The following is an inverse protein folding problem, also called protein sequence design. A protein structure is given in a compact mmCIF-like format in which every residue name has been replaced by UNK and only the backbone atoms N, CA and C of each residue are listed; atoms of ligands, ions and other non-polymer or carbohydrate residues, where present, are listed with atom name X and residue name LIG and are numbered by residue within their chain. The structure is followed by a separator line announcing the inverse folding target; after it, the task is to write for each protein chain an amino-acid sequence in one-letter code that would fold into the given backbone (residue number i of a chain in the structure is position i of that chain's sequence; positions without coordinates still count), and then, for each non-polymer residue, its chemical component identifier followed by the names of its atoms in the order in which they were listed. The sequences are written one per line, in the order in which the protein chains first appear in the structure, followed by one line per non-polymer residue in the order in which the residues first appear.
data_IF_542327289920
#
_entry.id   IF_542327289920
#
_cell.length_a   1.000
_cell.length_b   1.000
_cell.length_c   1.000
_cell.angle_alpha   90.00
_cell.angle_beta   90.00
_cell.angle_gamma   90.00
#
_symmetry.space_group_name_H-M   'P 1'
#
loop_
_entity.id
_entity.type
_entity.pdbx_description
1 polymer ?
#
# COMPACT_ATOMS: atom_id res chain seq x y z
N UNK A 1 13.08 -14.92 1.37
CA UNK A 1 11.16 -14.37 1.11
C UNK A 1 10.33 -14.41 1.70
N UNK A 2 9.70 -14.02 2.17
CA UNK A 2 8.50 -14.67 3.26
C UNK A 2 8.02 -14.36 2.33
N UNK A 3 7.05 -15.42 1.52
CA UNK A 3 5.59 -15.95 0.58
C UNK A 3 4.96 -15.82 1.20
N UNK A 4 3.68 -14.99 0.84
CA UNK A 4 1.97 -14.99 1.46
C UNK A 4 2.52 -14.23 2.73
N UNK A 5 3.29 -13.90 3.47
CA UNK A 5 2.74 -12.77 4.63
C UNK A 5 2.70 -11.33 4.10
N UNK A 6 1.80 -10.45 4.52
CA UNK A 6 1.25 -9.51 4.61
C UNK A 6 1.71 -8.83 5.96
N UNK A 7 2.08 -7.39 5.33
CA UNK A 7 2.54 -6.92 6.59
C UNK A 7 1.66 -5.30 6.78
N UNK A 8 1.46 -5.65 7.57
CA UNK A 8 0.67 -4.30 8.63
C UNK A 8 1.29 -3.41 9.79
N UNK A 9 1.12 -2.29 10.33
CA UNK A 9 1.42 -1.68 11.41
C UNK A 9 1.31 -2.36 12.93
N UNK A 10 1.77 -2.67 13.73
CA UNK A 10 1.45 -2.60 15.24
C UNK A 10 0.09 -1.83 15.93
N UNK A 11 0.08 -0.27 15.22
CA UNK A 11 -0.57 0.06 16.04
C UNK A 11 -2.65 0.49 15.05
N UNK A 12 -2.02 -0.50 14.41
CA UNK A 12 -3.83 -0.49 13.19
C UNK A 12 -4.27 0.22 12.37
N UNK A 13 -2.91 1.02 12.29
CA UNK A 13 -3.50 2.16 11.19
C UNK A 13 -3.80 1.83 9.74
N UNK A 14 -3.33 0.69 9.08
CA UNK A 14 -3.64 0.18 7.79
C UNK A 14 -5.11 -0.43 8.01
N UNK A 15 -5.10 -1.28 9.24
CA UNK A 15 -6.64 -2.13 9.44
C UNK A 15 -8.09 -0.93 9.95
N UNK A 16 -7.79 0.27 10.24
CA UNK A 16 -8.27 1.36 10.91
C UNK A 16 -9.03 1.81 9.25
N UNK A 17 -7.67 2.14 8.17
CA UNK A 17 -8.04 2.65 6.66
C UNK A 17 -8.75 1.12 5.96
N UNK A 18 -8.64 0.03 6.60
CA UNK A 18 -9.35 -0.83 5.33
C UNK A 18 -10.80 -1.04 5.88
N UNK A 19 -11.04 -1.23 7.63
CA UNK A 19 -12.15 -0.33 7.87
C UNK A 19 -13.13 0.38 7.36
N UNK A 20 -12.42 1.68 7.38
CA UNK A 20 -13.69 2.52 6.43
C UNK A 20 -13.62 2.24 5.05
N UNK A 21 -13.10 1.49 4.01
CA UNK A 21 -13.47 1.01 2.90
C UNK A 21 -14.26 0.08 2.66
N UNK A 22 -14.26 -0.74 3.31
CA UNK A 22 -14.40 -2.32 3.14
C UNK A 22 -15.37 -2.94 4.31
N UNK A 23 -15.74 -3.72 4.59
CA UNK A 23 -16.88 -4.43 4.89
C UNK A 23 -16.92 -6.34 5.33
N UNK A 24 -15.71 -6.67 6.43
CA UNK A 24 -15.55 -7.94 6.65
C UNK A 24 -16.79 -9.06 7.17
N UNK A 25 -18.15 -8.15 6.99
CA UNK A 25 -18.93 -9.16 7.78
C UNK A 25 -20.20 -8.97 6.51
N UNK A 26 -20.07 -8.46 5.05
CA UNK A 26 -20.43 -8.01 4.04
C UNK A 26 -21.21 -9.50 3.72
N UNK A 27 -22.45 -9.73 3.20
CA UNK A 27 -23.49 -11.09 2.96
C UNK A 27 -23.02 -11.28 1.34
N UNK A 28 -22.80 -10.59 0.72
CA UNK A 28 -21.85 -11.05 -0.69
C UNK A 28 -20.82 -10.33 -0.83
N UNK A 29 -19.70 -11.05 -0.26
CA UNK A 29 -18.35 -10.25 -0.31
C UNK A 29 -18.02 -9.84 -1.59
N UNK A 30 -17.04 -8.60 -1.81
CA UNK A 30 -16.35 -8.38 -2.83
C UNK A 30 -14.45 -8.82 -2.27
N UNK A 31 -13.61 -9.03 -3.29
CA UNK A 31 -12.55 -9.65 -2.62
C UNK A 31 -11.71 -8.98 -2.01
N UNK A 32 -11.70 -7.40 -1.34
CA UNK A 32 -11.64 -6.52 -0.64
C UNK A 32 -11.99 -7.00 0.76
N UNK A 33 -13.46 -7.34 0.73
CA UNK A 33 -13.71 -7.17 2.18
C UNK A 33 -13.81 -9.20 2.41
N UNK A 34 -13.56 -9.95 1.27
CA UNK A 34 -13.01 -10.97 2.04
C UNK A 34 -11.90 -10.97 2.77
N UNK A 35 -10.64 -10.09 1.85
CA UNK A 35 -9.16 -10.20 2.17
C UNK A 35 -9.19 -9.57 3.80
N UNK A 36 -9.95 -7.84 4.05
CA UNK A 36 -9.82 -7.82 5.72
C UNK A 36 -10.21 -8.82 6.40
N UNK A 37 -11.76 -9.44 5.82
CA UNK A 37 -11.98 -10.83 6.64
C UNK A 37 -10.57 -12.05 7.36
N UNK A 38 -10.20 -12.03 6.28
CA UNK A 38 -9.15 -12.96 5.90
C UNK A 38 -8.17 -11.99 7.29
N UNK A 39 -7.77 -11.10 7.53
CA UNK A 39 -6.60 -10.20 7.77
C UNK A 39 -6.84 -10.43 9.32
N UNK A 40 -8.19 -9.93 9.68
CA UNK A 40 -8.58 -9.94 10.98
C UNK A 40 -8.70 -11.12 11.29
N UNK A 41 -8.82 -12.21 11.39
CA UNK A 41 -8.28 -13.54 11.45
C UNK A 41 -7.09 -13.94 11.81
N UNK A 42 -6.56 -13.23 11.16
CA UNK A 42 -4.63 -14.42 10.94
C UNK A 42 -3.59 -12.84 11.67
N UNK A 43 -4.33 -11.61 11.72
CA UNK A 43 -3.61 -10.73 12.22
C UNK A 43 -1.66 -10.23 13.32
N UNK A 44 -2.43 -11.81 14.55
CA UNK A 44 -1.53 -12.15 15.55
C UNK A 44 -0.75 -13.30 14.98
N UNK A 45 -1.29 -13.52 13.92
CA UNK A 45 -0.31 -15.07 13.52
C UNK A 45 0.98 -15.11 12.30
N UNK A 46 1.87 -14.93 12.88
CA UNK A 46 3.38 -14.49 12.10
C UNK A 46 3.76 -15.13 11.12
N UNK A 47 3.13 -16.33 10.96
CA UNK A 47 3.06 -17.42 9.66
C UNK A 47 2.27 -16.32 8.46
N UNK A 48 1.01 -15.39 8.89
CA UNK A 48 0.77 -14.88 7.95
C UNK A 48 0.74 -13.13 7.63
N UNK A 49 1.00 -12.58 8.89
CA UNK A 49 1.16 -11.39 9.39
C UNK A 49 2.03 -11.33 10.14
N UNK A 50 3.03 -9.91 9.46
CA UNK A 50 3.86 -9.35 10.32
C UNK A 50 3.77 -8.26 10.28
N UNK A 51 3.88 -7.27 11.68
CA UNK A 51 3.65 -6.87 12.54
C UNK A 51 4.63 -5.60 12.74
N UNK A 52 4.83 -4.47 11.95
CA UNK A 52 6.07 -3.30 12.53
C UNK A 52 5.35 -2.24 13.09
N UNK A 53 6.35 -1.87 13.51
CA UNK A 53 5.96 -0.27 14.43
C UNK A 53 6.75 0.88 13.11
N UNK A 54 5.79 1.99 12.88
CA UNK A 54 5.67 3.21 12.40
C UNK A 54 5.61 4.15 13.10
N UNK A 55 6.63 5.74 13.06
CA UNK A 55 6.43 6.43 14.09
C UNK A 55 5.81 7.68 13.53
N UNK A 56 4.89 8.15 13.67
CA UNK A 56 3.60 9.04 13.10
C UNK A 56 4.28 10.94 14.00
N UNK A 57 5.47 11.81 13.42
CA UNK A 57 6.09 12.78 14.61
C UNK A 57 5.03 13.60 14.08
N UNK A 58 4.36 13.77 13.42
CA UNK A 58 2.92 14.79 13.92
C UNK A 58 1.43 13.95 12.69
N UNK A 59 0.31 14.52 12.91
CA UNK A 59 -0.72 13.63 12.44
C UNK A 59 -0.43 13.58 11.09
N UNK A 60 -0.23 12.43 10.46
CA UNK A 60 -0.33 12.07 9.08
C UNK A 60 0.80 12.19 8.20
N UNK A 61 1.89 12.51 8.89
CA UNK A 61 3.48 12.37 8.70
C UNK A 61 4.15 11.11 9.27
N UNK A 62 5.13 10.41 8.88
CA UNK A 62 5.79 9.26 9.13
C UNK A 62 7.39 9.24 8.94
N UNK A 63 7.98 9.03 10.03
CA UNK A 63 9.57 9.08 10.19
C UNK A 63 9.60 8.18 8.80
N UNK A 64 9.43 7.13 8.72
CA UNK A 64 9.72 6.21 8.30
C UNK A 64 9.45 6.44 6.52
N UNK A 65 8.70 7.28 5.89
CA UNK A 65 8.34 7.34 4.60
C UNK A 65 10.03 7.93 4.09
N UNK A 66 10.65 7.29 3.14
CA UNK A 66 11.55 7.11 2.88
C UNK A 66 12.53 8.73 1.91
N UNK A 67 11.52 9.48 1.50
CA UNK A 67 11.21 10.71 0.89
C UNK A 67 10.38 11.54 1.34
N UNK A 68 10.98 12.84 2.15
CA UNK A 68 10.41 13.87 2.67
C UNK A 68 10.15 15.22 1.85
N UNK A 69 10.30 15.01 0.69
CA UNK A 69 10.05 16.24 -0.33
C UNK A 69 8.94 15.60 -1.03
N UNK A 70 8.66 14.08 -1.19
CA UNK A 70 7.73 14.02 -1.83
C UNK A 70 6.60 13.18 -0.54
N UNK A 71 6.88 13.10 0.38
CA UNK A 71 5.57 12.78 1.19
C UNK A 71 4.60 14.18 1.59
N UNK A 72 4.97 15.25 1.17
CA UNK A 72 4.56 16.53 1.01
C UNK A 72 3.50 16.68 0.13
N UNK A 73 3.90 16.05 -0.94
CA UNK A 73 2.88 16.14 -1.87
C UNK A 73 1.91 14.97 -2.44
N UNK A 74 2.18 13.61 -1.29
CA UNK A 74 2.08 12.46 -1.28
C UNK A 74 0.16 12.55 -0.17
N UNK A 75 -0.43 12.08 -0.83
CA UNK A 75 -1.90 11.96 -0.48
C UNK A 75 -1.64 11.40 0.97
N UNK A 76 -2.38 11.93 1.96
CA UNK A 76 -1.91 12.03 3.47
C UNK A 76 -2.40 10.21 4.08
N UNK A 77 -3.72 9.95 3.35
CA UNK A 77 -4.27 8.60 3.76
C UNK A 77 -3.44 7.60 3.17
N UNK A 78 -2.66 7.71 2.33
CA UNK A 78 -1.60 6.58 1.58
C UNK A 78 -0.28 6.61 2.14
N UNK A 79 -0.21 7.74 2.88
CA UNK A 79 1.53 7.92 2.91
C UNK A 79 1.67 6.85 4.23
N UNK A 80 0.57 6.45 5.34
CA UNK A 80 0.85 4.89 6.32
C UNK A 80 1.44 3.69 5.23
N UNK A 81 1.13 3.08 4.35
CA UNK A 81 1.60 2.38 3.49
C UNK A 81 2.74 1.90 2.92
N UNK A 82 2.93 3.18 2.46
CA UNK A 82 5.06 3.79 2.12
C UNK A 82 5.73 3.24 3.72
N UNK A 83 4.70 3.85 4.87
CA UNK A 83 5.84 3.97 5.88
C UNK A 83 6.36 2.25 6.75
N UNK A 84 4.49 1.74 6.06
CA UNK A 84 4.66 0.32 6.96
C UNK A 84 5.66 -0.39 6.08
N UNK A 85 5.84 -0.49 4.64
CA UNK A 85 6.55 -0.96 3.79
C UNK A 85 8.21 -0.76 3.86
N UNK A 86 8.41 0.57 4.17
CA UNK A 86 9.89 0.92 4.81
C UNK A 86 10.23 0.60 6.18
N UNK A 87 9.31 0.60 6.76
CA UNK A 87 9.51 -0.48 8.34
C UNK A 87 10.15 -1.74 8.32
N UNK A 88 9.86 -2.56 7.28
CA UNK A 88 9.73 -4.00 7.03
C UNK A 88 11.37 -4.24 6.28
N UNK A 89 12.15 -5.33 7.17
CA UNK A 89 13.34 -5.29 6.64
C UNK A 89 12.95 -6.26 5.66
N UNK A 90 12.23 -7.20 5.03
CA UNK A 90 11.71 -8.16 4.42
C UNK A 90 11.30 -7.54 2.97
N UNK A 91 11.29 -6.21 2.64
CA UNK A 91 10.99 -5.18 1.59
C UNK A 91 10.03 -5.76 0.74
N UNK A 92 8.85 -5.50 1.29
CA UNK A 92 7.82 -6.28 0.91
C UNK A 92 7.31 -5.37 -0.53
N UNK A 93 6.50 -5.80 -1.44
CA UNK A 93 5.59 -5.52 -2.25
C UNK A 93 4.75 -4.16 -1.67
N UNK A 94 4.50 -3.34 -2.46
CA UNK A 94 3.23 -2.55 -2.11
C UNK A 94 2.73 -2.94 -3.38
N UNK A 95 1.38 -3.38 -2.93
CA UNK A 95 0.58 -3.72 -4.04
C UNK A 95 -0.45 -3.22 -4.14
N UNK A 96 -0.50 -2.07 -5.52
CA UNK A 96 -1.70 -1.66 -5.92
C UNK A 96 -2.22 -1.62 -6.66
N UNK A 97 -4.10 -1.62 -7.09
CA UNK A 97 -4.70 -2.03 -7.66
C UNK A 97 -4.85 -1.28 -9.17
N UNK A 98 -5.95 -0.27 -8.99
CA UNK A 98 -5.72 0.69 -9.94
C UNK A 98 -6.12 2.34 -9.82
N UNK A 99 -5.64 2.56 -8.60
CA UNK A 99 -5.40 3.67 -8.17
C UNK A 99 -3.75 4.61 -9.19
N UNK A 100 -4.54 4.96 -10.11
CA UNK A 100 -3.45 5.39 -11.07
C UNK A 100 -2.51 7.08 -10.65
N UNK A 101 -2.74 7.57 -9.87
CA UNK A 101 -2.02 8.72 -9.08
C UNK A 101 -0.70 7.99 -8.58
N UNK A 102 -0.30 6.67 -8.40
CA UNK A 102 0.38 6.17 -7.80
C UNK A 102 1.88 5.57 -9.21
N UNK A 103 1.20 5.78 -10.48
CA UNK A 103 2.28 5.75 -11.63
C UNK A 103 3.28 7.42 -11.73
N UNK A 104 2.52 8.03 -10.70
CA UNK A 104 3.79 9.23 -11.02
C UNK A 104 4.37 9.10 -9.90
N UNK A 105 4.22 8.46 -8.89
CA UNK A 105 4.99 8.53 -7.94
C UNK A 105 5.98 7.08 -7.23
N UNK A 106 5.55 6.07 -7.92
CA UNK A 106 6.25 4.90 -7.79
C UNK A 106 7.76 4.73 -8.07
N UNK A 107 8.19 5.47 -9.49
CA UNK A 107 9.61 6.20 -9.51
C UNK A 107 10.34 6.23 -8.39
N UNK A 108 10.13 7.40 -7.76
CA UNK A 108 10.83 7.84 -6.49
C UNK A 108 10.68 7.30 -5.34
N UNK A 109 10.19 6.78 -5.47
CA UNK A 109 9.86 5.60 -3.76
C UNK A 109 10.45 4.40 -4.64
N UNK A 110 10.93 3.83 -5.79
CA UNK A 110 11.81 3.16 -5.78
C UNK A 110 13.36 3.12 -5.99
N UNK A 111 12.94 4.05 -6.42
CA UNK A 111 14.82 4.94 -6.13
C UNK A 111 15.41 4.82 -4.02
N UNK A 112 14.35 5.04 -3.26
CA UNK A 112 14.70 5.24 -2.28
C UNK A 112 13.95 3.98 -1.53
N UNK A 113 14.05 2.58 -2.23
CA UNK A 113 14.21 0.81 -2.01
C UNK A 113 12.65 0.37 -2.08
N UNK A 114 11.83 1.03 -2.36
CA UNK A 114 10.11 0.42 -2.18
C UNK A 114 10.22 -0.22 -3.25
N UNK A 115 9.52 -1.19 -3.26
CA UNK A 115 8.93 -1.62 -4.49
C UNK A 115 7.51 -2.05 -4.47
N UNK A 116 7.41 -1.86 -5.79
CA UNK A 116 5.54 -1.42 -6.35
C UNK A 116 5.24 -2.63 -7.31
N UNK A 117 4.02 -3.21 -7.00
CA UNK A 117 3.61 -4.05 -8.34
C UNK A 117 2.08 -3.95 -8.57
N UNK A 118 1.28 -3.00 -9.62
CA UNK A 118 0.35 -3.39 -9.93
C UNK A 118 -0.49 -4.22 -10.46
N UNK A 119 -1.48 -4.81 -9.64
CA UNK A 119 -2.03 -6.20 -9.79
C UNK A 119 -3.00 -5.90 -10.80
N UNK A 120 -3.72 -5.18 -11.14
CA UNK A 120 -4.56 -4.37 -12.72
C UNK A 120 -3.86 -3.87 -13.70
N UNK A 121 -2.91 -4.11 -14.24
CA UNK A 121 -1.93 -2.93 -14.92
C UNK A 121 -3.08 -2.59 -16.12
N UNK A 122 -3.70 -3.27 -17.02
CA UNK A 122 -5.02 -2.69 -17.84
C UNK A 122 -5.30 -1.40 -17.14
N UNK A 123 -6.21 -1.67 -16.25
CA UNK A 123 -6.99 -0.77 -15.73
C UNK A 123 -6.39 0.53 -15.14
N UNK A 124 -5.26 0.08 -14.36
CA UNK A 124 -4.88 1.71 -13.91
C UNK A 124 -3.53 2.29 -15.49
N UNK A 125 -3.47 1.56 -16.33
CA UNK A 125 -3.14 2.25 -17.82
C UNK A 125 -5.01 3.04 -18.00
N UNK A 126 -5.92 2.89 -18.10
CA UNK A 126 -7.21 2.94 -18.15
C UNK A 126 -7.22 4.35 -17.54
N UNK A 127 -7.37 4.39 -16.46
CA UNK A 127 -7.77 4.78 -15.48
C UNK A 127 -6.92 6.51 -15.30
N UNK A 128 -5.94 6.12 -15.56
CA UNK A 128 -4.69 7.64 -16.06
C UNK A 128 -4.91 7.96 -17.18
N UNK A 129 -5.34 7.64 -18.44
CA UNK A 129 -5.45 8.40 -19.50
C UNK A 129 -6.94 9.20 -19.41
N UNK A 130 -7.84 8.55 -18.79
CA UNK A 130 -9.23 9.35 -18.78
C UNK A 130 -9.12 10.14 -17.53
N UNK A 131 -7.96 10.12 -16.33
CA UNK A 131 -7.82 11.61 -15.55
C UNK A 131 -6.42 12.33 -15.58
N UNK A 132 -5.69 11.73 -16.88
CA UNK A 132 -4.07 12.80 -17.28
C UNK A 132 -4.02 12.92 -18.15
N UNK A 133 -3.78 13.61 -18.86
CA UNK A 133 -3.26 14.43 -19.84
C UNK A 133 -1.77 14.02 -20.41
N UNK A 134 -0.87 13.23 -21.57
CA UNK A 134 -0.18 12.78 -22.07
C UNK A 134 0.45 11.32 -22.00
N UNK A 135 1.08 11.00 -22.24
CA UNK A 135 1.45 9.58 -21.89
C UNK A 135 1.58 8.73 -21.00
N UNK A 136 1.35 7.40 -20.55
CA UNK A 136 0.77 6.65 -19.80
C UNK A 136 2.05 6.30 -19.16
N UNK A 137 2.52 6.24 -17.82
CA UNK A 137 4.19 6.49 -17.33
C UNK A 137 4.16 4.75 -17.05
N UNK A 138 5.65 4.29 -17.22
CA UNK A 138 5.88 2.85 -18.07
C UNK A 138 5.74 2.31 -15.69
N UNK A 139 5.41 1.50 -15.96
CA UNK A 139 4.86 0.29 -14.92
C UNK A 139 6.33 -0.29 -14.95
N UNK A 140 6.30 -0.26 -13.25
CA UNK A 140 7.90 -1.09 -12.42
C UNK A 140 7.78 -2.79 -13.79
N UNK A 141 9.37 -2.83 -13.47
CA UNK A 141 9.28 -4.51 -14.06
C UNK A 141 8.88 -5.91 -12.99
N UNK A 142 8.09 -6.73 -13.22
CA UNK A 142 7.65 -7.91 -12.41
C UNK A 142 9.30 -8.45 -12.02
N UNK A 143 9.00 -8.41 -10.71
CA UNK A 143 10.93 -9.01 -10.41
C UNK A 143 10.39 -10.70 -9.82
#
# INVERSE_FOLDING_TARGET
RRRGVVVIDDSWKLLEEYLHKLDPNKGQPEPGDAFLKWLLQRQANPKHVAQVSVTESAAGWFEEFPNHELQKVFDPPDRKFIAVAAADDGNPHVLQAADCKWLSWWPQLAEAGIRFRFVCPEDVKRFYRGKFDGPVPELPEDE
#
